data_IF_223824724881
#
_entry.id   IF_223824724881
#
_cell.length_a   1.000
_cell.length_b   1.000
_cell.length_c   1.000
_cell.angle_alpha   90.00
_cell.angle_beta   90.00
_cell.angle_gamma   90.00
#
_symmetry.space_group_name_H-M   'P 1'
#
loop_
_entity.id
_entity.type
_entity.pdbx_description
1 polymer ?
#
# COMPACT_ATOMS: atom_id res chain seq x y z
N UNK A 1 8.47 -7.69 -53.63
CA UNK A 1 7.79 -7.03 -52.48
C UNK A 1 7.20 -8.27 -51.45
N UNK A 2 8.03 -8.66 -50.81
CA UNK A 2 7.41 -10.25 -49.82
C UNK A 2 6.80 -9.02 -48.58
N UNK A 3 5.11 -9.90 -48.66
CA UNK A 3 4.10 -9.39 -47.70
C UNK A 3 5.09 -10.74 -46.36
N UNK A 4 5.55 -9.86 -45.04
CA UNK A 4 5.53 -10.48 -43.60
C UNK A 4 4.41 -10.52 -43.33
N UNK A 5 3.59 -11.46 -43.24
CA UNK A 5 2.40 -11.52 -42.54
C UNK A 5 3.01 -12.60 -40.77
N UNK A 6 3.32 -10.76 -40.12
CA UNK A 6 3.17 -11.12 -38.34
C UNK A 6 1.54 -12.36 -37.86
N UNK A 7 2.09 -13.56 -38.05
CA UNK A 7 1.68 -14.66 -37.14
C UNK A 7 1.76 -14.35 -35.64
N UNK A 8 0.93 -13.56 -34.96
CA UNK A 8 0.66 -13.67 -33.64
C UNK A 8 0.38 -14.75 -32.93
N UNK A 9 1.58 -15.90 -32.53
CA UNK A 9 1.09 -17.26 -31.71
C UNK A 9 0.61 -16.96 -30.30
N UNK A 10 -0.05 -16.77 -30.01
CA UNK A 10 -0.77 -16.74 -28.56
C UNK A 10 -0.56 -18.13 -27.96
N UNK A 11 0.65 -17.77 -26.33
CA UNK A 11 1.19 -18.61 -26.28
C UNK A 11 -0.09 -18.60 -24.96
N UNK A 12 -1.01 -19.63 -24.78
CA UNK A 12 -2.08 -19.74 -23.93
C UNK A 12 -1.56 -20.94 -22.50
N UNK A 13 -0.82 -19.94 -21.27
CA UNK A 13 -0.38 -20.60 -20.13
C UNK A 13 -1.83 -21.09 -19.48
N UNK A 14 -2.30 -22.36 -19.86
CA UNK A 14 -2.83 -22.95 -18.85
C UNK A 14 -2.79 -23.87 -18.00
N UNK A 15 -2.53 -22.31 -16.79
CA UNK A 15 -1.77 -22.87 -15.38
C UNK A 15 -2.58 -21.77 -14.21
N UNK A 16 -3.96 -21.45 -14.24
CA UNK A 16 -4.31 -20.65 -13.22
C UNK A 16 -6.02 -21.11 -13.44
N UNK A 17 -6.53 -21.97 -12.15
CA UNK A 17 -7.89 -22.55 -12.05
C UNK A 17 -8.56 -21.24 -12.06
N UNK A 18 -8.45 -19.71 -12.16
CA UNK A 18 -8.82 -18.61 -11.91
C UNK A 18 -9.73 -18.05 -12.87
N UNK A 19 -10.87 -17.86 -13.23
CA UNK A 19 -11.74 -17.37 -14.08
C UNK A 19 -11.80 -15.71 -14.17
N UNK A 20 -10.65 -14.99 -15.22
CA UNK A 20 -11.17 -13.74 -15.35
C UNK A 20 -12.47 -13.31 -15.51
N UNK A 21 -13.27 -12.29 -14.46
CA UNK A 21 -14.63 -12.18 -14.56
C UNK A 21 -14.69 -10.79 -13.91
N UNK A 22 -14.02 -9.66 -14.90
CA UNK A 22 -14.43 -8.45 -14.84
C UNK A 22 -16.08 -8.16 -14.76
N UNK A 23 -15.95 -6.95 -13.47
CA UNK A 23 -17.54 -6.24 -13.55
C UNK A 23 -17.34 -4.93 -13.90
N UNK A 24 -18.74 -4.44 -14.75
CA UNK A 24 -18.39 -2.74 -14.92
C UNK A 24 -18.06 -1.91 -13.58
N UNK A 25 -17.83 -0.66 -13.76
CA UNK A 25 -17.56 0.04 -12.44
C UNK A 25 -17.36 1.49 -13.01
N UNK A 26 -17.99 2.10 -12.52
CA UNK A 26 -18.39 3.87 -13.08
C UNK A 26 -17.72 4.46 -11.73
N UNK A 27 -16.44 4.94 -12.25
CA UNK A 27 -15.87 5.87 -11.53
C UNK A 27 -16.30 7.01 -11.67
N UNK A 28 -16.66 8.19 -10.27
CA UNK A 28 -16.38 9.27 -9.88
C UNK A 28 -15.56 10.03 -10.99
N UNK A 29 -16.44 11.30 -11.24
CA UNK A 29 -15.72 12.19 -12.09
C UNK A 29 -14.36 13.10 -11.57
N UNK A 30 -12.95 12.41 -11.98
CA UNK A 30 -11.76 13.06 -11.47
C UNK A 30 -12.11 14.48 -10.59
N UNK A 31 -11.61 14.60 -9.16
CA UNK A 31 -11.87 15.93 -8.78
C UNK A 31 -10.70 16.95 -9.62
N UNK A 32 -11.28 18.08 -9.86
CA UNK A 32 -10.02 19.23 -10.31
C UNK A 32 -8.95 19.35 -8.94
N UNK A 33 -7.69 19.81 -9.59
CA UNK A 33 -6.66 19.47 -8.66
C UNK A 33 -6.58 21.08 -8.05
N UNK A 34 -7.82 21.68 -7.46
CA UNK A 34 -7.77 23.17 -6.82
C UNK A 34 -7.67 22.85 -5.16
N UNK A 35 -7.82 24.43 -4.84
CA UNK A 35 -7.72 24.69 -3.32
C UNK A 35 -6.27 23.33 -2.67
N UNK A 36 -6.86 22.78 -1.42
CA UNK A 36 -5.80 22.12 -1.22
C UNK A 36 -5.10 21.06 -1.93
N UNK A 37 -5.83 20.31 -2.96
CA UNK A 37 -5.42 19.95 -3.66
C UNK A 37 -4.88 20.43 -5.09
N UNK A 38 -4.51 21.76 -5.22
CA UNK A 38 -3.70 22.11 -5.83
C UNK A 38 -2.29 21.34 -6.18
N UNK A 39 -1.51 21.35 -7.51
CA UNK A 39 0.00 20.99 -7.41
C UNK A 39 0.70 22.18 -7.12
N UNK A 40 1.35 21.32 -5.78
CA UNK A 40 2.74 22.15 -5.45
C UNK A 40 4.30 21.33 -5.56
N UNK A 41 5.31 21.81 -5.08
CA UNK A 41 6.46 20.94 -5.25
C UNK A 41 7.24 20.51 -4.12
N UNK A 42 6.22 20.43 -2.50
CA UNK A 42 7.23 20.23 -1.48
C UNK A 42 7.72 19.18 -1.59
N UNK A 43 7.64 18.15 -2.22
CA UNK A 43 8.44 16.62 -2.11
C UNK A 43 9.91 17.13 -2.92
N UNK A 44 10.28 17.95 -3.48
CA UNK A 44 11.35 18.42 -4.27
C UNK A 44 12.31 18.67 -3.19
N UNK A 45 12.00 19.44 -1.86
CA UNK A 45 12.79 19.53 -1.12
C UNK A 45 13.45 18.60 -0.15
N UNK A 46 13.15 17.82 -0.32
CA UNK A 46 12.96 16.44 0.08
C UNK A 46 14.65 15.72 0.56
N UNK A 47 15.17 15.76 1.67
CA UNK A 47 16.46 15.01 1.34
C UNK A 47 16.74 13.45 1.05
N UNK A 48 17.15 13.20 -0.06
CA UNK A 48 17.34 11.75 -0.62
C UNK A 48 18.17 11.21 -0.24
N UNK A 49 18.14 9.57 0.18
CA UNK A 49 18.71 8.64 0.99
C UNK A 49 18.58 7.70 0.05
N UNK A 50 20.10 6.70 -0.01
CA UNK A 50 20.72 6.11 -0.53
C UNK A 50 19.88 5.33 -2.03
N UNK A 51 20.50 6.41 -3.01
CA UNK A 51 19.78 6.83 -4.54
C UNK A 51 21.02 5.69 -4.95
N UNK A 52 20.28 4.72 -5.61
CA UNK A 52 20.68 3.20 -6.68
C UNK A 52 20.87 2.69 -5.81
N UNK A 53 20.85 2.53 -4.52
CA UNK A 53 21.63 1.28 -3.23
C UNK A 53 20.34 0.32 -2.71
N UNK A 54 19.00 0.92 -2.47
CA UNK A 54 17.84 -0.30 -2.44
C UNK A 54 17.25 -0.24 -3.35
N UNK A 55 15.77 -1.05 -3.43
CA UNK A 55 15.17 -1.44 -3.80
C UNK A 55 13.77 -1.75 -3.88
N UNK A 56 13.26 -0.51 -4.03
CA UNK A 56 11.66 -0.86 -3.26
C UNK A 56 11.23 -0.61 -2.31
N UNK A 57 11.57 -0.35 -1.58
CA UNK A 57 11.25 0.19 0.12
C UNK A 57 9.66 0.22 0.43
N UNK A 58 9.09 -0.49 0.20
CA UNK A 58 7.39 0.19 0.17
C UNK A 58 6.88 0.64 1.14
N UNK A 59 6.96 -0.15 2.92
CA UNK A 59 6.65 0.28 3.61
C UNK A 59 8.38 1.08 4.62
N UNK A 60 8.15 1.96 5.64
CA UNK A 60 9.16 2.09 6.33
C UNK A 60 8.85 1.78 7.62
N UNK A 61 9.96 1.85 8.77
CA UNK A 61 9.51 2.26 10.24
C UNK A 61 10.90 2.92 10.70
N UNK A 62 10.91 3.53 11.55
CA UNK A 62 11.85 4.07 12.24
C UNK A 62 12.32 4.03 13.35
N UNK A 63 13.63 3.37 14.10
CA UNK A 63 13.96 2.98 15.67
C UNK A 63 13.79 4.10 15.94
N UNK A 64 13.95 4.52 17.84
CA UNK A 64 14.39 5.16 18.31
C UNK A 64 15.53 6.26 18.10
N UNK A 65 16.46 5.67 17.21
CA UNK A 65 17.62 6.43 17.27
C UNK A 65 17.79 7.12 15.43
N UNK A 66 16.64 6.93 15.11
CA UNK A 66 16.57 7.67 13.78
C UNK A 66 16.91 6.70 13.00
N UNK A 67 17.19 5.00 12.69
CA UNK A 67 17.54 4.48 11.77
C UNK A 67 16.14 3.92 11.09
N UNK A 68 16.07 3.83 9.50
CA UNK A 68 14.83 3.56 8.59
C UNK A 68 15.15 2.36 8.33
N UNK A 69 13.71 1.33 8.62
CA UNK A 69 13.59 -0.23 8.09
C UNK A 69 12.55 -0.55 7.09
N UNK A 70 12.75 -0.99 5.84
CA UNK A 70 11.81 -1.52 4.97
C UNK A 70 12.40 -2.88 4.55
N UNK A 71 11.51 -3.40 3.30
CA UNK A 71 11.44 -4.58 2.66
C UNK A 71 12.05 -4.25 1.40
N UNK A 72 12.57 -5.00 1.17
CA UNK A 72 13.15 -4.90 -0.20
C UNK A 72 12.09 -6.07 -1.08
N UNK A 73 12.64 -5.57 -2.34
CA UNK A 73 11.97 -6.47 -3.42
C UNK A 73 12.36 -8.00 -3.13
N UNK A 74 13.22 -8.07 -3.14
CA UNK A 74 14.31 -9.07 -3.21
C UNK A 74 13.91 -10.01 -1.95
N UNK A 75 13.08 -9.48 -1.61
CA UNK A 75 12.76 -9.76 0.03
C UNK A 75 13.34 -9.95 1.47
N UNK A 76 14.47 -8.56 1.22
CA UNK A 76 15.56 -8.51 2.16
C UNK A 76 15.02 -7.34 3.50
N UNK A 77 15.22 -7.30 4.36
CA UNK A 77 14.86 -6.32 5.80
C UNK A 77 16.12 -5.54 5.39
N UNK A 78 15.84 -4.23 4.57
CA UNK A 78 17.50 -3.10 5.12
C UNK A 78 17.59 -2.48 6.25
N UNK A 79 17.84 -2.14 6.18
CA UNK A 79 18.39 -0.80 7.60
C UNK A 79 19.15 0.35 6.97
N UNK A 80 18.82 1.58 6.93
CA UNK A 80 19.41 2.40 6.61
C UNK A 80 19.79 3.72 7.66
N UNK A 81 21.27 3.85 8.11
CA UNK A 81 21.23 5.22 9.12
C UNK A 81 21.00 6.04 8.51
N UNK A 82 20.72 7.76 9.34
CA UNK A 82 20.94 8.68 8.89
C UNK A 82 22.42 9.04 8.43
N UNK A 83 23.39 8.17 8.71
CA UNK A 83 25.12 8.95 7.88
C UNK A 83 24.90 8.00 6.86
N UNK A 84 23.93 7.40 6.15
CA UNK A 84 23.85 6.54 4.83
C UNK A 84 24.31 5.34 4.63
N UNK A 85 24.65 4.57 5.74
CA UNK A 85 24.87 3.07 6.04
C UNK A 85 24.16 1.95 5.23
N UNK A 86 23.74 1.47 4.88
CA UNK A 86 22.99 0.58 4.26
C UNK A 86 23.04 -0.99 4.31
N UNK A 87 22.31 -2.17 5.10
CA UNK A 87 22.55 -2.94 5.63
C UNK A 87 21.36 -4.20 5.33
N UNK A 88 21.64 -5.17 4.99
CA UNK A 88 20.39 -6.30 5.09
C UNK A 88 20.64 -6.75 6.31
N UNK A 89 19.77 -6.59 6.88
CA UNK A 89 19.92 -7.97 8.04
C UNK A 89 18.79 -8.72 8.39
N UNK A 90 18.30 -8.97 7.81
CA UNK A 90 17.57 -10.39 7.40
C UNK A 90 16.75 -10.53 5.74
N UNK A 91 16.36 -11.68 5.80
CA UNK A 91 15.68 -12.16 4.75
C UNK A 91 14.24 -13.12 4.78
N UNK A 92 12.96 -12.23 4.39
CA UNK A 92 12.08 -13.12 4.77
C UNK A 92 11.95 -14.16 3.38
N UNK A 93 12.64 -14.13 2.13
CA UNK A 93 12.18 -14.56 1.21
C UNK A 93 11.01 -14.86 0.75
N UNK A 94 10.12 -13.66 0.53
CA UNK A 94 8.41 -13.83 0.28
C UNK A 94 8.89 -11.78 -0.31
N UNK A 95 8.10 -11.13 -0.28
CA UNK A 95 7.89 -9.99 -0.51
C UNK A 95 7.38 -9.12 1.15
N UNK A 96 8.49 -8.24 1.73
CA UNK A 96 7.64 -7.56 2.62
C UNK A 96 7.61 -5.77 1.93
N UNK A 97 6.06 -6.03 2.67
CA UNK A 97 4.83 -4.73 1.85
C UNK A 97 5.48 -3.72 2.93
N UNK A 98 4.33 -4.09 4.43
CA UNK A 98 4.45 -3.23 5.78
C UNK A 98 5.28 -3.49 6.80
N UNK A 99 5.90 -2.36 6.82
CA UNK A 99 6.59 -2.83 8.74
C UNK A 99 6.08 -1.95 9.92
N UNK A 100 6.20 -2.78 10.58
CA UNK A 100 6.31 -1.99 12.03
C UNK A 100 6.84 -2.17 13.29
N UNK A 101 7.37 -1.52 14.34
CA UNK A 101 7.88 -2.12 15.73
C UNK A 101 7.19 -2.12 16.26
N UNK A 102 7.39 -3.58 17.27
CA UNK A 102 6.34 -3.71 18.45
C UNK A 102 7.19 -2.93 20.14
N UNK A 103 5.97 -3.23 20.58
CA UNK A 103 6.80 -2.50 21.89
C UNK A 103 8.25 -3.16 22.62
N UNK A 104 8.08 -4.15 22.12
CA UNK A 104 9.68 -5.37 22.27
C UNK A 104 10.72 -4.62 21.29
N UNK A 105 10.58 -3.90 20.71
CA UNK A 105 11.63 -4.21 19.90
C UNK A 105 11.51 -5.19 18.73
N UNK A 106 11.03 -5.70 18.30
CA UNK A 106 10.50 -6.52 17.24
C UNK A 106 10.33 -5.90 16.05
N UNK A 107 10.31 -6.27 15.11
CA UNK A 107 9.57 -5.34 13.84
C UNK A 107 8.61 -6.64 12.90
N UNK A 108 7.43 -6.40 12.84
CA UNK A 108 6.19 -7.14 12.26
C UNK A 108 6.78 -6.98 10.84
N UNK A 109 6.12 -7.51 10.42
CA UNK A 109 6.12 -7.74 8.84
C UNK A 109 4.87 -8.40 8.19
N UNK A 110 4.29 -7.37 7.49
CA UNK A 110 3.66 -7.46 6.37
C UNK A 110 4.17 -8.15 5.21
N UNK A 111 4.12 -9.99 4.54
CA UNK A 111 4.96 -9.87 3.74
C UNK A 111 3.59 -10.70 2.69
N UNK A 112 3.56 -10.16 1.26
CA UNK A 112 2.61 -10.51 0.57
C UNK A 112 2.52 -12.09 0.05
N UNK A 113 3.56 -12.73 0.27
CA UNK A 113 3.65 -14.25 0.10
C UNK A 113 4.06 -15.02 1.33
N UNK A 114 4.67 -14.59 3.00
CA UNK A 114 4.45 -15.71 3.81
C UNK A 114 3.55 -15.07 4.63
N UNK A 115 2.16 -14.15 4.80
CA UNK A 115 1.61 -13.21 5.83
C UNK A 115 2.03 -12.30 6.89
N UNK A 116 1.52 -12.65 8.03
CA UNK A 116 2.11 -12.11 8.92
C UNK A 116 3.36 -12.71 9.88
N UNK A 117 4.53 -11.62 9.90
CA UNK A 117 5.82 -12.32 9.96
C UNK A 117 6.28 -11.29 11.46
N UNK A 118 7.29 -11.87 11.97
CA UNK A 118 8.11 -11.23 13.03
C UNK A 118 9.53 -11.52 13.15
N UNK A 119 10.64 -10.33 13.17
CA UNK A 119 11.82 -10.44 13.31
C UNK A 119 12.38 -9.98 14.42
N UNK A 120 13.02 -10.82 15.47
CA UNK A 120 13.74 -10.40 16.14
C UNK A 120 14.90 -9.31 16.26
N UNK A 121 15.33 -9.01 17.49
CA UNK A 121 16.55 -8.27 17.27
C UNK A 121 17.97 -8.53 16.75
N UNK A 122 18.17 -10.11 16.93
CA UNK A 122 18.63 -10.51 16.11
C UNK A 122 19.06 -11.14 14.50
N UNK A 123 17.72 -10.82 14.44
CA UNK A 123 17.08 -10.92 12.34
C UNK A 123 16.36 -12.43 12.52
N UNK A 124 16.40 -13.02 13.61
CA UNK A 124 15.77 -13.99 13.05
C UNK A 124 14.17 -13.85 13.43
N UNK A 125 13.43 -14.64 11.88
CA UNK A 125 12.56 -14.44 11.20
C UNK A 125 11.20 -15.59 12.00
N UNK A 126 9.87 -15.15 12.23
CA UNK A 126 9.05 -16.58 12.78
C UNK A 126 7.70 -15.97 12.07
N UNK A 127 7.33 -16.60 11.88
CA UNK A 127 5.82 -16.76 10.72
C UNK A 127 4.96 -16.50 12.33
N UNK A 128 3.82 -15.55 11.77
CA UNK A 128 3.27 -15.33 13.16
C UNK A 128 1.54 -16.13 12.88
N UNK A 129 0.88 -15.71 11.46
CA UNK A 129 -0.30 -16.38 10.82
C UNK A 129 0.03 -15.97 9.08
N UNK A 130 -0.54 -17.44 8.63
CA UNK A 130 -0.16 -17.01 6.87
C UNK A 130 -1.30 -17.95 6.56
N UNK A 131 -2.34 -17.93 7.55
CA UNK A 131 -3.96 -18.10 6.34
C UNK A 131 -4.81 -18.17 7.70
N UNK A 132 -6.24 -17.86 7.33
CA UNK A 132 -7.38 -18.11 8.12
C UNK A 132 -8.32 -19.02 7.76
N UNK A 133 -9.15 -19.78 8.27
CA UNK A 133 -9.66 -20.95 8.35
C UNK A 133 -9.07 -22.17 7.21
N UNK A 134 -7.95 -22.31 7.22
CA UNK A 134 -7.10 -23.52 6.02
C UNK A 134 -7.52 -22.54 4.32
N UNK A 135 -7.40 -21.18 4.41
CA UNK A 135 -7.45 -20.30 3.43
C UNK A 135 -6.25 -19.60 3.56
N UNK A 136 -4.89 -19.91 2.49
CA UNK A 136 -3.99 -18.66 2.92
C UNK A 136 -4.04 -17.42 2.48
N UNK A 137 -3.56 -16.80 3.05
CA UNK A 137 -3.67 -14.66 2.68
C UNK A 137 -2.73 -15.04 0.94
N UNK A 138 -3.12 -14.12 0.15
CA UNK A 138 -2.88 -14.27 -1.33
C UNK A 138 -1.46 -13.00 -1.28
N UNK A 139 -1.95 -11.71 -0.20
CA UNK A 139 -1.57 -10.59 -0.38
C UNK A 139 -1.54 -9.72 0.71
N UNK A 140 -1.05 -10.31 1.40
CA UNK A 140 -0.67 -9.58 2.96
C UNK A 140 0.13 -8.16 2.35
N UNK A 141 -0.65 -6.95 2.87
CA UNK A 141 -0.04 -5.58 2.36
C UNK A 141 0.80 -5.02 3.51
N UNK A 142 -0.17 -4.49 4.60
CA UNK A 142 0.08 -3.26 5.70
C UNK A 142 -0.67 -3.67 6.87
N UNK A 143 -0.13 -3.11 7.81
CA UNK A 143 0.11 -3.74 9.33
C UNK A 143 -0.12 -2.60 10.48
N UNK A 144 -0.86 -2.19 11.26
CA UNK A 144 -0.96 -1.57 12.49
C UNK A 144 -1.26 -2.47 14.04
N UNK A 145 -0.30 -2.16 14.89
CA UNK A 145 -0.25 -2.63 16.21
C UNK A 145 -0.72 -1.74 17.22
N UNK A 146 -1.72 -2.20 17.74
CA UNK A 146 -2.53 -2.15 18.76
C UNK A 146 -1.56 -2.11 20.44
N UNK A 147 -1.85 -1.76 20.91
CA UNK A 147 -1.57 -0.53 22.59
C UNK A 147 -1.42 -2.34 23.41
N UNK A 148 -2.37 -2.95 23.26
CA UNK A 148 -2.14 -4.27 24.23
C UNK A 148 -1.60 -5.40 23.73
N UNK A 149 -0.84 -4.80 22.19
CA UNK A 149 0.00 -6.20 20.63
C UNK A 149 -0.76 -6.81 20.15
N UNK A 150 -2.47 -6.38 20.10
CA UNK A 150 -2.89 -6.94 18.80
C UNK A 150 -2.29 -6.40 17.36
N UNK A 151 -2.20 -7.18 16.14
CA UNK A 151 -1.61 -6.95 15.26
C UNK A 151 -3.15 -6.60 13.97
N UNK A 152 -3.14 -6.07 14.09
CA UNK A 152 -4.47 -5.35 12.17
C UNK A 152 -3.55 -5.60 11.21
N UNK A 153 -3.92 -6.47 10.36
CA UNK A 153 -3.28 -6.37 8.80
C UNK A 153 -4.52 -6.74 7.98
N UNK A 154 -3.56 -6.38 6.61
CA UNK A 154 -4.24 -6.27 5.41
C UNK A 154 -3.96 -7.51 4.46
N UNK A 155 -5.25 -8.07 4.02
CA UNK A 155 -5.04 -9.39 2.85
C UNK A 155 -5.72 -8.46 1.43
N UNK A 156 -4.75 -7.77 0.35
CA UNK A 156 -5.52 -6.91 -0.14
C UNK A 156 -6.50 -7.34 -1.34
N UNK A 157 -6.20 -8.77 -1.63
CA UNK A 157 -6.99 -9.45 -2.96
C UNK A 157 -6.64 -11.02 -2.78
N UNK A 158 -7.26 -11.28 -3.40
CA UNK A 158 -7.35 -12.99 -3.62
C UNK A 158 -6.07 -13.42 -4.62
N UNK A 159 -5.97 -11.75 -5.83
CA UNK A 159 -4.37 -11.97 -6.57
C UNK A 159 -3.49 -12.21 -5.36
N UNK A 160 -1.85 -12.72 -6.31
CA UNK A 160 -0.74 -12.49 -5.52
C UNK A 160 0.10 -10.89 -5.89
N UNK A 161 0.58 -10.12 -5.17
CA UNK A 161 1.67 -9.32 -5.76
C UNK A 161 1.54 -9.06 -6.99
N UNK A 162 2.26 -9.55 -7.82
CA UNK A 162 2.70 -9.42 -9.03
C UNK A 162 1.71 -9.39 -10.19
N UNK A 163 0.18 -9.80 -9.53
CA UNK A 163 -0.90 -9.86 -10.21
C UNK A 163 -1.90 -8.59 -9.72
N UNK A 164 -1.40 -7.61 -9.25
CA UNK A 164 -2.54 -6.90 -8.46
C UNK A 164 -3.27 -5.68 -9.31
N UNK A 165 -2.74 -5.85 -10.61
CA UNK A 165 -3.84 -5.26 -11.76
C UNK A 165 -4.97 -5.95 -12.28
N UNK A 166 -4.62 -7.24 -12.15
CA UNK A 166 -6.10 -8.23 -12.50
C UNK A 166 -6.89 -7.46 -11.35
N UNK A 167 -6.96 -7.13 -10.59
CA UNK A 167 -7.73 -7.19 -9.77
C UNK A 167 -8.10 -5.55 -9.80
N UNK A 168 -7.56 -4.56 -10.36
CA UNK A 168 -7.51 -3.46 -10.65
C UNK A 168 -8.72 -3.74 -11.78
N UNK A 169 -8.52 -4.98 -13.13
CA UNK A 169 -9.09 -4.93 -14.18
C UNK A 169 -10.41 -5.25 -13.73
N UNK A 170 -10.67 -6.33 -12.80
CA UNK A 170 -11.62 -7.02 -12.27
C UNK A 170 -12.62 -6.49 -11.85
N UNK A 171 -12.13 -5.47 -10.79
CA UNK A 171 -13.01 -4.23 -10.30
C UNK A 171 -14.24 -4.74 -9.35
N UNK A 172 -13.26 -5.89 -8.65
CA UNK A 172 -14.20 -6.72 -7.59
C UNK A 172 -13.64 -6.76 -6.08
N UNK A 173 -14.54 -7.01 -4.90
CA UNK A 173 -14.03 -6.00 -3.87
C UNK A 173 -13.29 -7.33 -3.23
N UNK A 174 -12.25 -7.85 -3.31
CA UNK A 174 -11.57 -8.82 -2.63
C UNK A 174 -10.75 -8.99 -1.58
N UNK A 175 -10.90 -7.83 -1.34
CA UNK A 175 -9.76 -7.15 0.06
C UNK A 175 -10.31 -7.59 1.30
N UNK A 176 -10.00 -7.75 2.34
CA UNK A 176 -10.19 -8.22 3.97
C UNK A 176 -8.58 -7.78 4.57
N UNK A 177 -9.61 -7.24 6.03
CA UNK A 177 -8.93 -6.77 7.22
C UNK A 177 -9.13 -7.93 8.44
N UNK A 178 -7.85 -8.41 8.90
CA UNK A 178 -8.18 -9.46 10.11
C UNK A 178 -7.53 -8.85 11.44
N UNK A 179 -7.44 -9.40 12.83
CA UNK A 179 -6.57 -8.72 13.96
C UNK A 179 -6.13 -9.95 14.32
N UNK A 180 -5.10 -10.01 14.47
CA UNK A 180 -4.11 -11.38 15.10
C UNK A 180 -3.66 -10.81 16.42
N UNK A 181 -4.24 -11.81 17.59
CA UNK A 181 -3.74 -11.62 18.78
C UNK A 181 -2.54 -12.24 18.83
N UNK A 182 -1.08 -12.63 19.13
CA UNK A 182 0.38 -13.16 19.30
C UNK A 182 0.34 -13.66 20.46
N UNK A 183 -0.72 -13.42 21.46
CA UNK A 183 -0.93 -14.34 22.90
C UNK A 183 -1.69 -15.35 22.78
N UNK A 184 -2.88 -15.38 22.06
CA UNK A 184 -3.69 -16.36 22.06
C UNK A 184 -3.35 -17.56 20.51
N UNK A 185 -2.64 -16.79 19.39
CA UNK A 185 -2.43 -17.11 17.99
C UNK A 185 -3.80 -17.32 17.41
N UNK A 186 -4.81 -16.40 17.81
CA UNK A 186 -6.20 -16.85 17.05
C UNK A 186 -6.25 -15.48 16.37
N UNK A 187 -6.70 -15.89 15.15
CA UNK A 187 -6.80 -14.33 13.97
C UNK A 187 -8.53 -14.36 13.61
N UNK A 188 -8.92 -13.39 13.82
CA UNK A 188 -10.33 -12.98 13.77
C UNK A 188 -10.52 -11.95 12.15
N UNK A 189 -11.51 -12.08 11.22
CA UNK A 189 -11.97 -10.97 10.26
C UNK A 189 -12.50 -10.11 10.95
N UNK A 190 -12.69 -9.14 10.38
CA UNK A 190 -12.81 -7.59 10.94
C UNK A 190 -13.41 -6.97 9.78
N UNK A 191 -13.05 -6.98 8.38
CA UNK A 191 -13.94 -6.42 7.48
C UNK A 191 -13.84 -7.48 5.97
N UNK A 192 -14.30 -7.35 5.19
CA UNK A 192 -14.24 -7.76 3.94
C UNK A 192 -14.86 -6.99 3.17
N UNK A 193 -14.92 -7.81 1.58
CA UNK A 193 -15.49 -6.55 0.40
C UNK A 193 -15.20 -5.25 0.44
N UNK A 194 -13.61 -5.20 0.42
CA UNK A 194 -12.91 -4.23 -0.18
C UNK A 194 -12.31 -4.27 -1.20
N UNK A 195 -12.43 -3.14 -1.98
CA UNK A 195 -11.88 -2.98 -3.30
C UNK A 195 -10.55 -2.86 -3.07
N UNK A 196 -9.66 -3.41 -3.11
CA UNK A 196 -8.27 -3.69 -2.60
C UNK A 196 -8.10 -3.30 -1.48
N UNK A 197 -7.88 -4.31 -0.52
CA UNK A 197 -7.45 -3.36 1.07
C UNK A 197 -6.15 -3.28 1.02
N UNK A 198 -5.56 -1.50 1.21
CA UNK A 198 -4.09 -1.88 1.24
C UNK A 198 -3.74 -1.28 2.32
N UNK A 199 -3.32 -0.22 2.61
CA UNK A 199 -2.52 0.34 4.47
C UNK A 199 -4.04 0.72 4.99
N UNK A 200 -3.75 0.27 6.42
CA UNK A 200 -4.50 0.59 7.52
C UNK A 200 -3.75 1.21 8.52
N UNK A 201 -4.74 1.93 9.33
CA UNK A 201 -4.24 2.26 10.53
C UNK A 201 -5.06 2.30 11.74
N UNK A 202 -4.95 2.20 12.54
CA UNK A 202 -5.40 2.35 14.06
C UNK A 202 -5.85 4.00 14.32
N UNK A 203 -6.82 4.58 14.40
CA UNK A 203 -7.07 5.71 15.27
C UNK A 203 -6.45 5.56 17.19
N UNK A 204 -5.83 7.07 17.35
CA UNK A 204 -4.93 7.16 18.54
C UNK A 204 -5.92 6.33 19.33
N UNK A 205 -7.27 6.55 19.92
CA UNK A 205 -7.68 5.94 20.81
C UNK A 205 -8.04 3.82 20.37
N UNK A 206 -7.94 4.07 19.34
CA UNK A 206 -8.39 2.64 18.74
C UNK A 206 -10.16 2.52 18.93
N UNK A 207 -10.72 3.38 18.82
CA UNK A 207 -11.96 3.65 18.25
C UNK A 207 -12.50 3.01 17.04
N UNK A 208 -11.78 3.08 15.66
CA UNK A 208 -11.55 2.93 14.47
C UNK A 208 -10.21 2.47 14.07
N UNK A 209 -10.35 2.03 13.17
CA UNK A 209 -9.58 1.54 11.96
C UNK A 209 -9.50 2.15 10.39
N UNK A 210 -8.98 2.57 9.79
CA UNK A 210 -8.60 2.89 8.61
C UNK A 210 -8.29 2.17 7.39
N UNK A 211 -9.04 1.99 6.67
CA UNK A 211 -8.26 1.33 5.11
C UNK A 211 -8.47 1.99 4.10
N UNK A 212 -7.73 1.65 3.24
CA UNK A 212 -7.53 2.47 2.01
C UNK A 212 -8.04 0.94 1.10
N UNK A 213 -8.38 1.74 0.28
CA UNK A 213 -9.11 0.84 -1.41
C UNK A 213 -9.04 1.48 -2.52
N UNK A 214 -7.63 1.14 -2.54
CA UNK A 214 -6.97 1.64 -3.34
C UNK A 214 -7.52 1.86 -5.35
N UNK A 215 -8.38 0.90 -5.54
CA UNK A 215 -9.37 0.88 -6.72
C UNK A 215 -10.90 1.32 -7.05
N UNK A 216 -10.88 2.06 -5.70
CA UNK A 216 -12.19 2.79 -5.64
C UNK A 216 -11.98 4.42 -4.80
N UNK A 217 -10.72 4.85 -5.05
CA UNK A 217 -10.05 6.10 -4.84
C UNK A 217 -10.51 6.59 -3.36
N UNK A 218 -10.73 5.64 -2.69
CA UNK A 218 -11.73 5.91 -1.07
C UNK A 218 -10.66 5.38 0.39
N UNK A 219 -11.51 5.80 1.22
CA UNK A 219 -10.71 5.25 2.70
C UNK A 219 -11.98 4.98 3.30
N UNK A 220 -12.54 3.88 3.66
CA UNK A 220 -13.35 3.17 4.73
C UNK A 220 -12.82 3.29 6.08
N UNK A 221 -13.64 3.52 7.13
CA UNK A 221 -13.45 3.66 8.48
C UNK A 221 -14.28 2.14 9.01
N UNK A 222 -13.72 1.32 10.00
CA UNK A 222 -14.29 0.45 10.60
C UNK A 222 -14.05 1.18 11.85
N UNK A 223 -15.39 0.56 12.76
CA UNK A 223 -15.58 0.99 14.15
C UNK A 223 -15.15 -0.18 15.04
N UNK A 224 -14.59 -0.11 16.07
CA UNK A 224 -13.97 -1.13 16.58
C UNK A 224 -14.23 -0.80 18.08
N UNK A 225 -14.73 0.01 18.33
CA UNK A 225 -15.11 0.50 20.09
C UNK A 225 -16.57 1.35 19.57
N UNK A 226 -17.93 1.70 20.65
CA UNK A 226 -18.89 2.71 20.79
C UNK A 226 -19.57 1.32 20.30
N UNK A 227 -20.88 2.59 20.10
CA UNK A 227 -22.23 2.25 19.63
C UNK A 227 -22.53 1.57 18.05
N UNK A 228 -21.38 2.08 17.11
CA UNK A 228 -21.36 1.68 16.10
C UNK A 228 -19.88 0.54 15.86
N UNK A 229 -19.30 0.00 16.51
CA UNK A 229 -19.01 -1.19 16.74
C UNK A 229 -19.01 -2.35 15.77
N UNK A 230 -18.06 -2.89 14.80
CA UNK A 230 -18.48 -3.93 13.60
C UNK A 230 -18.62 -3.07 12.38
N UNK A 231 -19.76 -1.73 12.75
CA UNK A 231 -20.19 -1.17 11.27
C UNK A 231 -18.85 -0.50 10.86
N UNK A 232 -19.01 -0.06 9.21
CA UNK A 232 -17.92 0.77 8.55
C UNK A 232 -18.56 1.75 7.82
N UNK A 233 -17.94 3.14 7.23
CA UNK A 233 -18.52 3.74 6.36
C UNK A 233 -17.37 4.47 5.76
N UNK A 234 -17.61 5.15 4.55
CA UNK A 234 -16.70 5.78 3.94
C UNK A 234 -16.26 7.18 4.32
N UNK A 235 -14.98 7.93 4.48
CA UNK A 235 -14.91 8.91 5.31
C UNK A 235 -14.02 10.14 3.93
N UNK A 236 -12.99 9.71 2.82
CA UNK A 236 -13.14 9.94 1.68
C UNK A 236 -13.74 9.18 0.86
N UNK A 237 -14.06 9.98 0.02
CA UNK A 237 -14.45 9.33 -1.51
C UNK A 237 -13.80 10.19 -2.53
N UNK A 238 -13.62 9.61 -3.82
CA UNK A 238 -13.29 10.27 -4.69
C UNK A 238 -11.60 10.68 -4.82
N UNK A 239 -10.67 10.33 -4.24
CA UNK A 239 -9.38 10.70 -3.92
C UNK A 239 -9.10 11.43 -5.20
N UNK A 240 -7.68 12.30 -5.83
CA UNK A 240 -7.18 12.28 -6.65
C UNK A 240 -5.87 11.37 -7.31
N UNK A 241 -6.17 10.48 -6.40
CA UNK A 241 -4.82 9.49 -7.15
C UNK A 241 -5.33 8.01 -6.38
N UNK A 242 -4.26 7.12 -6.43
CA UNK A 242 -4.93 5.73 -5.99
C UNK A 242 -3.85 5.58 -4.45
N UNK A 243 -4.73 5.60 -3.35
CA UNK A 243 -4.24 5.62 -2.00
C UNK A 243 -3.31 4.33 -1.53
N UNK A 244 -2.65 4.22 -1.16
CA UNK A 244 -1.39 3.17 -0.89
C UNK A 244 -1.40 2.80 0.95
N UNK A 245 -0.05 3.14 1.54
CA UNK A 245 -0.07 2.83 2.25
C UNK A 245 -0.90 4.24 3.25
N UNK A 246 -1.48 3.55 4.86
CA UNK A 246 -1.71 5.16 5.49
C UNK A 246 -1.13 4.95 6.90
N UNK A 247 -0.80 5.75 7.63
CA UNK A 247 0.06 5.74 8.93
C UNK A 247 -0.28 6.84 9.58
N UNK A 248 -0.66 6.47 10.90
CA UNK A 248 -1.04 7.61 12.09
C UNK A 248 -0.01 8.74 12.68
N UNK A 249 0.18 9.94 12.97
CA UNK A 249 1.53 10.78 13.56
C UNK A 249 1.10 10.27 15.06
N UNK A 250 1.43 11.06 15.97
CA UNK A 250 1.46 11.52 17.32
C UNK A 250 0.36 12.37 17.55
N UNK A 251 0.16 13.14 16.32
CA UNK A 251 -1.44 13.99 17.06
C UNK A 251 -2.63 12.93 16.47
N UNK A 252 -2.84 12.04 16.12
CA UNK A 252 -3.85 11.37 15.74
C UNK A 252 -4.84 11.83 14.38
N UNK A 253 -3.55 12.47 13.68
CA UNK A 253 -3.89 12.69 12.56
C UNK A 253 -3.10 11.68 11.62
N UNK A 254 -3.62 11.65 9.97
CA UNK A 254 -3.07 10.31 9.39
C UNK A 254 -2.62 10.70 7.89
N UNK A 255 -1.38 10.48 7.41
CA UNK A 255 -0.88 10.52 6.44
C UNK A 255 -0.75 9.70 5.29
N UNK A 256 -1.64 9.60 3.93
CA UNK A 256 -2.28 9.22 3.30
C UNK A 256 -0.82 9.24 1.88
N UNK A 257 -0.46 8.03 1.40
CA UNK A 257 0.10 8.24 0.23
C UNK A 257 -0.50 7.91 -1.13
N UNK A 258 -0.31 8.55 -2.40
CA UNK A 258 -0.81 8.11 -3.39
C UNK A 258 0.24 7.56 -4.61
N UNK A 259 0.02 6.31 -4.61
CA UNK A 259 0.77 6.05 -5.59
C UNK A 259 0.86 6.57 -6.94
N UNK A 260 -0.11 7.25 -7.62
CA UNK A 260 -0.17 8.26 -8.41
C UNK A 260 -1.13 8.50 -8.59
N UNK A 261 -1.29 9.53 -9.30
CA UNK A 261 -2.60 10.25 -9.65
C UNK A 261 -3.67 9.53 -10.91
N UNK A 262 -5.18 9.98 -10.87
CA UNK A 262 -6.02 9.48 -11.53
C UNK A 262 -5.32 9.51 -12.85
N UNK A 263 -5.74 8.50 -13.99
CA UNK A 263 -5.63 8.42 -15.08
C UNK A 263 -6.88 8.24 -15.63
N UNK A 264 -7.17 8.93 -16.91
CA UNK A 264 -8.86 9.64 -17.68
C UNK A 264 -8.75 8.31 -18.49
N UNK A 265 -7.87 7.59 -18.98
CA UNK A 265 -7.94 6.44 -19.87
C UNK A 265 -8.51 5.43 -19.11
N UNK A 266 -7.53 4.62 -18.11
CA UNK A 266 -8.33 3.95 -16.96
C UNK A 266 -9.81 3.96 -16.04
N UNK A 267 -10.18 5.06 -16.33
CA UNK A 267 -11.27 4.95 -15.66
C UNK A 267 -12.40 5.38 -16.81
N UNK A 268 -12.20 5.31 -17.61
CA UNK A 268 -12.86 5.52 -19.30
C UNK A 268 -13.11 4.06 -19.94
N UNK A 269 -11.81 3.15 -19.03
CA UNK A 269 -11.71 1.61 -19.03
C UNK A 269 -13.34 0.88 -18.12
N UNK A 270 -13.28 1.19 -17.59
CA UNK A 270 -13.74 0.71 -15.85
C UNK A 270 -15.17 0.52 -16.48
N UNK A 271 -16.08 1.15 -17.29
CA UNK A 271 -17.48 0.73 -17.31
C UNK A 271 -17.44 -0.34 -18.46
N UNK A 272 -16.62 -0.85 -19.30
CA UNK A 272 -16.85 -1.63 -20.32
C UNK A 272 -16.16 -2.89 -19.77
N UNK A 273 -16.98 -4.07 -19.73
CA UNK A 273 -16.53 -5.52 -19.62
C UNK A 273 -15.60 -6.09 -20.50
N UNK A 274 -15.53 -5.60 -21.62
CA UNK A 274 -15.36 -5.63 -22.79
C UNK A 274 -13.69 -5.50 -23.13
N UNK A 275 -13.73 -4.11 -22.77
CA UNK A 275 -11.97 -3.69 -22.77
C UNK A 275 -11.46 -4.25 -22.15
N UNK A 276 -12.08 -3.97 -20.32
CA UNK A 276 -11.20 -4.91 -19.54
C UNK A 276 -10.29 -6.43 -20.53
N UNK A 277 -11.41 -7.11 -20.57
CA UNK A 277 -11.15 -8.28 -21.25
C UNK A 277 -10.37 -8.44 -22.52
N UNK A 278 -10.56 -7.18 -23.30
CA UNK A 278 -9.49 -6.82 -24.47
C UNK A 278 -7.63 -6.84 -23.86
N UNK A 279 -8.04 -6.10 -22.79
CA UNK A 279 -6.81 -5.71 -22.41
C UNK A 279 -6.18 -6.32 -21.33
N UNK A 280 -6.66 -7.08 -20.81
CA UNK A 280 -6.52 -8.73 -19.66
C UNK A 280 -5.08 -9.86 -20.87
N UNK A 281 -5.80 -9.57 -22.23
CA UNK A 281 -4.86 -10.39 -22.90
C UNK A 281 -3.49 -9.52 -24.12
N UNK A 282 -3.64 -8.51 -23.90
CA UNK A 282 -2.63 -7.57 -24.06
C UNK A 282 -1.43 -8.03 -23.26
N UNK A 283 -0.16 -7.78 -24.17
CA UNK A 283 1.22 -7.68 -23.36
C UNK A 283 1.27 -6.49 -22.67
N UNK A 284 1.88 -6.77 -21.41
CA UNK A 284 1.99 -5.90 -19.83
C UNK A 284 2.51 -4.13 -20.33
N UNK A 285 3.20 -4.17 -21.07
CA UNK A 285 3.77 -2.84 -21.76
C UNK A 285 2.66 -2.14 -22.43
N UNK A 286 1.87 -2.49 -23.17
CA UNK A 286 0.57 -1.81 -23.91
C UNK A 286 -0.21 -1.41 -22.87
N UNK A 287 -0.44 -1.40 -21.56
CA UNK A 287 -1.44 -1.51 -20.33
C UNK A 287 -0.95 -0.39 -20.11
N UNK A 288 -2.45 0.87 -19.40
CA UNK A 288 -2.31 1.99 -19.08
C UNK A 288 -1.25 2.12 -18.20
N UNK A 289 -0.31 3.34 -17.91
CA UNK A 289 1.24 3.21 -17.18
C UNK A 289 0.50 4.56 -15.91
N UNK A 290 0.91 4.24 -14.82
CA UNK A 290 1.48 5.25 -14.13
C UNK A 290 2.10 5.97 -14.29
N UNK A 291 1.53 7.15 -14.05
CA UNK A 291 2.17 8.40 -14.25
C UNK A 291 3.26 8.71 -13.04
N UNK A 292 4.39 8.89 -13.56
CA UNK A 292 5.30 9.44 -12.58
C UNK A 292 4.85 10.61 -11.88
N UNK A 293 4.68 10.84 -10.68
CA UNK A 293 4.17 11.38 -9.68
C UNK A 293 4.26 11.44 -8.09
N UNK A 294 5.28 12.12 -7.27
CA UNK A 294 5.09 12.03 -5.80
C UNK A 294 3.77 12.80 -5.11
N UNK A 295 2.87 12.25 -4.28
CA UNK A 295 1.84 12.87 -3.76
C UNK A 295 1.02 11.81 -2.76
N UNK A 296 1.43 13.06 -1.54
CA UNK A 296 0.92 12.06 0.05
C UNK A 296 0.01 13.44 0.59
N UNK A 297 -0.99 13.23 1.14
CA UNK A 297 -1.73 14.17 1.63
C UNK A 297 -1.73 13.65 3.30
N UNK A 298 -2.49 14.53 3.93
CA UNK A 298 -2.69 14.62 5.73
C UNK A 298 -3.87 14.99 6.04
N UNK A 299 -4.69 13.99 6.30
CA UNK A 299 -6.14 14.06 7.20
C UNK A 299 -6.20 13.94 8.41
N UNK A 300 -7.23 14.78 9.13
CA UNK A 300 -8.10 14.40 10.10
C UNK A 300 -8.19 12.76 10.03
N UNK A 301 -9.21 12.05 11.33
CA UNK A 301 -9.99 11.07 11.47
C UNK A 301 -11.80 10.68 10.80
N UNK A 302 -11.87 12.04 10.15
CA UNK A 302 -13.14 12.20 9.74
C UNK A 302 -13.08 12.53 8.10
N UNK A 303 -11.49 12.32 7.53
CA UNK A 303 -11.52 12.19 6.13
C UNK A 303 -11.14 13.59 5.69
N UNK A 304 -11.18 14.87 6.55
CA UNK A 304 -10.91 15.95 6.20
C UNK A 304 -9.36 16.19 5.94
N UNK A 305 -8.81 16.65 4.28
CA UNK A 305 -7.64 16.97 4.21
C UNK A 305 -7.34 18.34 4.60
N UNK A 306 -5.72 18.05 5.46
CA UNK A 306 -5.26 19.00 6.30
C UNK A 306 -4.44 19.75 5.64
N UNK A 307 -3.61 19.01 4.69
CA UNK A 307 -2.38 19.44 3.70
C UNK A 307 -1.82 18.54 2.89
N UNK A 308 -1.40 19.58 1.61
CA UNK A 308 -0.60 17.93 0.59
C UNK A 308 0.31 18.34 0.22
N UNK A 309 1.54 17.42 -0.15
CA UNK A 309 2.72 17.81 -0.39
C UNK A 309 3.01 16.58 -1.86
N UNK A 310 3.44 17.35 -3.00
CA UNK A 310 3.87 16.55 -3.92
C UNK A 310 4.78 16.83 -4.86
N UNK A 311 4.95 15.82 -5.70
CA UNK A 311 6.10 16.18 -6.86
C UNK A 311 5.51 16.03 -7.77
N UNK A 312 5.03 17.46 -9.07
CA UNK A 312 4.55 16.74 -10.19
C UNK A 312 5.19 16.13 -11.25
N UNK A 313 6.47 16.29 -10.84
CA UNK A 313 7.40 16.11 -12.08
C UNK A 313 7.77 14.90 -12.21
N UNK A 314 7.03 13.90 -10.51
CA UNK A 314 8.35 12.83 -10.11
C UNK A 314 9.26 12.34 -10.69
N UNK A 315 10.93 14.00 -10.44
CA UNK A 315 11.88 13.19 -11.31
C UNK A 315 12.69 13.43 -9.52
N UNK A 316 12.43 13.46 -8.83
CA UNK A 316 12.65 13.81 -7.13
C UNK A 316 12.54 12.68 -6.73
N UNK A 317 11.14 12.70 -6.42
CA UNK A 317 9.87 11.46 -5.96
C UNK A 317 8.97 11.18 -6.49
N UNK A 318 8.93 9.43 -6.91
CA UNK A 318 7.50 9.23 -7.69
C UNK A 318 7.33 7.71 -6.76
N UNK A 319 6.11 7.41 -7.56
CA UNK A 319 5.71 6.22 -7.46
C UNK A 319 5.52 5.61 -5.39
N UNK A 320 5.21 7.42 -4.69
CA UNK A 320 5.30 7.19 -3.35
C UNK A 320 4.59 5.61 -2.84
N UNK A 321 4.59 5.09 -1.90
CA UNK A 321 3.69 3.96 -1.16
C UNK A 321 3.69 3.87 -0.30
N UNK A 322 4.79 4.71 1.48
CA UNK A 322 4.29 5.22 2.46
C UNK A 322 4.99 6.40 2.22
N UNK A 323 4.42 6.96 3.81
CA UNK A 323 4.99 8.60 4.44
C UNK A 323 4.76 8.00 5.92
N UNK A 324 5.49 8.48 6.89
CA UNK A 324 5.68 8.62 7.88
C UNK A 324 6.14 9.45 8.55
N UNK A 325 5.54 10.07 9.50
CA UNK A 325 5.76 11.33 10.27
C UNK A 325 6.41 10.80 11.64
N UNK A 326 8.01 11.73 12.19
CA UNK A 326 8.49 10.99 12.97
C UNK A 326 9.13 12.64 13.67
N UNK A 327 8.87 13.10 14.67
CA UNK A 327 9.57 14.60 15.01
C UNK A 327 9.95 15.86 13.63
N UNK A 328 8.58 15.60 13.17
CA UNK A 328 8.33 16.81 12.58
C UNK A 328 8.92 16.56 11.01
N UNK A 329 9.52 15.71 10.61
CA UNK A 329 10.03 14.42 9.64
C UNK A 329 8.84 13.63 8.84
N UNK A 330 8.87 13.68 7.28
CA UNK A 330 8.00 12.43 6.56
C UNK A 330 9.58 11.72 6.03
N UNK A 331 8.89 10.48 6.24
CA UNK A 331 9.94 9.65 5.64
C UNK A 331 9.35 9.08 4.56
N UNK A 332 9.80 8.76 3.67
CA UNK A 332 9.15 8.09 2.23
C UNK A 332 9.37 7.41 1.46
N UNK A 333 8.67 5.96 1.54
CA UNK A 333 8.97 4.81 0.67
C UNK A 333 8.34 4.91 -0.80
N UNK A 334 8.90 4.22 -1.47
CA UNK A 334 8.14 3.90 -2.49
C UNK A 334 8.70 2.30 -2.91
N UNK A 335 7.35 1.08 -3.79
CA UNK A 335 7.65 0.10 -4.29
C UNK A 335 8.57 0.09 -5.26
N UNK A 336 8.57 1.18 -5.94
CA UNK A 336 9.78 1.13 -7.43
C UNK A 336 11.09 1.99 -7.57
N UNK A 337 11.34 2.59 -6.34
CA UNK A 337 12.50 3.69 -6.19
C UNK A 337 13.40 2.89 -5.63
N UNK A 338 14.92 3.33 -5.99
CA UNK A 338 16.15 3.00 -5.59
C UNK A 338 16.49 4.19 -4.62
N UNK A 339 15.58 5.19 -3.80
CA UNK A 339 15.55 5.91 -2.51
C UNK A 339 14.79 6.31 -1.95
N UNK A 340 15.12 6.61 -0.92
CA UNK A 340 13.83 7.23 -0.01
C UNK A 340 13.73 8.76 0.40
N UNK A 341 12.47 9.03 0.35
CA UNK A 341 12.95 11.08 0.63
C UNK A 341 13.10 11.01 2.47
N UNK A 342 13.66 11.84 3.16
CA UNK A 342 13.39 12.76 3.93
C UNK A 342 12.71 13.72 3.73
N UNK A 343 11.53 14.22 4.00
CA UNK A 343 11.45 15.67 4.09
C UNK A 343 11.02 16.85 5.61
N UNK A 344 11.80 17.87 5.85
CA UNK A 344 11.08 18.56 6.91
C UNK A 344 10.01 19.37 6.96
N UNK A 345 8.69 18.94 7.82
CA UNK A 345 7.48 19.71 7.62
C UNK A 345 7.79 21.14 8.31
N UNK A 346 6.89 22.26 7.82
CA UNK A 346 7.32 23.67 7.89
C UNK A 346 6.92 23.71 9.25
#
# INVERSE_FOLDING_TARGET
>A
MKYFTLILTIFVSLTSCRTFSPVAYEPPIKPEPVGIYEPNTELQKAILLAIGKVKGLESLDVDSDGNIYGGDKDGRIIRITLKGEIKAIAKTSGRPLGVQFDKAGNLIIADAYKGLLSMDKTGKITTLVSEYKGVPFQFTDDLDIAQDGKIYFSDASIYEQKEYLYDLLEARPYGRVFVYDPKTKETQLLLDNLYFANGIALSKNEDFLLVNETYRYRITKLWLKGPKKGTSEVVIENLPGFPDNITRNENGEFWVALFTVRNDRMDSMHPSTVVKKMIYFLPKFMWPKAQPYGYALKMDGNGKVLMTVQDPTGEHLKDITSVIEKKRQLYIGSLYNDRIGIYVLP
#
